data_IF_746720403119
#
_entry.id   IF_746720403119
#
_cell.length_a   1.000
_cell.length_b   1.000
_cell.length_c   1.000
_cell.angle_alpha   90.00
_cell.angle_beta   90.00
_cell.angle_gamma   90.00
#
_symmetry.space_group_name_H-M   'P 1'
#
loop_
_entity.id
_entity.type
_entity.pdbx_description
1 polymer ?
#
# COMPACT_ATOMS: atom_id res chain seq x y z
N UNK A 1 12.63 -1.34 3.88
CA UNK A 1 11.24 -1.94 4.35
C UNK A 1 11.82 -3.85 4.51
N UNK A 2 11.64 -4.31 5.54
CA UNK A 2 12.42 -5.56 6.54
C UNK A 2 10.96 -6.64 6.03
N UNK A 3 11.72 -8.23 5.52
CA UNK A 3 11.11 -9.01 5.42
C UNK A 3 9.45 -9.19 5.76
N UNK A 4 9.77 -9.17 7.32
CA UNK A 4 8.39 -9.65 8.06
C UNK A 4 7.77 -8.20 7.72
N UNK A 5 7.74 -6.69 7.68
CA UNK A 5 6.90 -5.84 7.37
C UNK A 5 6.03 -6.32 5.44
N UNK A 6 7.31 -6.96 4.60
CA UNK A 6 6.78 -7.16 3.41
C UNK A 6 5.39 -8.82 3.64
N UNK A 7 5.67 -9.31 4.31
CA UNK A 7 4.99 -10.72 4.72
C UNK A 7 3.81 -10.17 5.07
N UNK A 8 3.69 -9.03 6.03
CA UNK A 8 2.76 -8.74 7.04
C UNK A 8 1.63 -7.74 5.62
N UNK A 9 1.89 -7.33 5.16
CA UNK A 9 1.49 -6.38 3.58
C UNK A 9 0.90 -7.58 2.43
N UNK A 10 1.42 -8.65 2.36
CA UNK A 10 0.94 -9.71 1.70
C UNK A 10 -0.03 -10.70 2.03
N UNK A 11 -0.57 -10.81 3.92
CA UNK A 11 -1.47 -11.33 4.18
C UNK A 11 -2.97 -10.45 4.59
N UNK A 12 -2.28 -9.22 4.68
CA UNK A 12 -3.30 -8.21 4.36
C UNK A 12 -3.68 -8.16 2.59
N UNK A 13 -2.93 -7.92 1.88
CA UNK A 13 -3.63 -8.44 0.63
C UNK A 13 -4.08 -9.42 0.25
N UNK A 14 -4.03 -10.49 0.46
CA UNK A 14 -4.66 -11.84 0.51
C UNK A 14 -5.99 -12.04 1.37
N UNK A 15 -5.68 -11.43 2.31
CA UNK A 15 -7.38 -11.48 3.22
C UNK A 15 -7.98 -10.48 2.14
N UNK A 16 -8.07 -9.32 1.72
CA UNK A 16 -8.30 -8.27 1.10
C UNK A 16 -8.83 -8.62 -0.29
N UNK A 17 -8.14 -9.74 -0.82
CA UNK A 17 -8.54 -10.48 -2.27
C UNK A 17 -9.81 -11.81 -1.76
N UNK A 18 -9.48 -12.20 -0.86
CA UNK A 18 -10.49 -13.04 -0.27
C UNK A 18 -12.24 -12.80 0.45
N UNK A 19 -11.88 -11.48 0.73
CA UNK A 19 -13.38 -10.77 1.28
C UNK A 19 -13.67 -9.70 -0.23
N UNK A 20 -13.16 -9.84 -1.61
CA UNK A 20 -13.58 -9.30 -2.68
C UNK A 20 -13.41 -7.59 -2.57
N UNK A 21 -12.42 -7.14 -1.93
CA UNK A 21 -12.05 -5.57 -1.33
C UNK A 21 -10.97 -5.09 -1.93
N UNK A 22 -10.87 -5.66 -3.69
CA UNK A 22 -9.74 -5.44 -4.15
C UNK A 22 -9.90 -3.59 -4.95
N UNK A 23 -10.73 -3.20 -4.56
CA UNK A 23 -10.67 -1.70 -5.55
C UNK A 23 -10.78 -0.55 -4.18
N UNK A 24 -10.05 -0.76 -3.04
CA UNK A 24 -9.76 0.55 -2.07
C UNK A 24 -8.64 0.55 -2.15
N UNK A 25 -8.21 1.49 -2.23
CA UNK A 25 -7.18 2.03 -1.98
C UNK A 25 -5.98 1.69 -1.23
N UNK A 26 -6.34 0.98 -0.11
CA UNK A 26 -5.67 -0.02 0.91
C UNK A 26 -5.51 -1.14 0.52
N UNK A 27 -6.09 -1.66 -0.42
CA UNK A 27 -5.76 -2.78 -1.05
C UNK A 27 -4.85 -2.76 -2.16
N UNK A 28 -4.69 -1.61 -2.99
CA UNK A 28 -3.65 -1.40 -4.36
C UNK A 28 -2.16 -1.03 -3.35
N UNK A 29 -1.80 -0.17 -2.26
CA UNK A 29 -1.43 -0.21 -1.31
C UNK A 29 -0.73 -0.91 -0.91
N UNK A 30 -1.31 -2.46 -0.18
CA UNK A 30 -0.97 -3.59 0.38
C UNK A 30 -0.32 -4.13 -1.09
N UNK A 31 -1.18 -4.23 -1.85
CA UNK A 31 -0.70 -5.23 -3.42
C UNK A 31 0.46 -4.93 -3.64
N UNK A 32 0.86 -3.42 -3.78
CA UNK A 32 2.08 -2.73 -4.22
C UNK A 32 3.43 -2.86 -3.45
N UNK A 33 3.12 -3.12 -2.24
CA UNK A 33 4.21 -2.90 -1.13
C UNK A 33 4.25 -4.33 -0.93
N UNK A 34 3.21 -5.53 -1.11
CA UNK A 34 3.68 -6.85 -0.79
C UNK A 34 4.67 -7.34 -2.27
N UNK A 35 4.17 -7.05 -3.33
CA UNK A 35 4.95 -6.85 -4.89
C UNK A 35 6.56 -6.23 -4.70
N UNK A 36 6.99 -5.65 -3.81
CA UNK A 36 8.24 -4.67 -3.34
C UNK A 36 8.04 -3.69 -4.48
N UNK A 37 7.30 -3.31 -4.84
CA UNK A 37 7.13 -1.94 -5.26
C UNK A 37 7.07 -0.56 -4.38
N UNK A 38 7.31 0.32 -4.88
CA UNK A 38 6.66 1.57 -4.03
C UNK A 38 6.02 1.98 -3.51
N UNK A 39 5.66 2.44 -2.15
CA UNK A 39 3.71 2.63 -1.35
C UNK A 39 3.29 3.90 -2.51
N UNK A 40 2.48 3.24 -3.24
CA UNK A 40 1.83 4.13 -4.52
C UNK A 40 1.38 5.50 -3.70
N UNK A 41 0.70 5.67 -2.42
CA UNK A 41 0.41 6.86 -1.40
C UNK A 41 1.58 7.74 -1.55
N UNK A 42 1.06 9.11 -2.54
CA UNK A 42 2.44 10.70 -1.83
C UNK A 42 2.16 10.44 -1.27
N UNK A 43 3.67 10.62 -0.54
CA UNK A 43 4.13 11.36 0.79
C UNK A 43 2.76 12.73 1.15
N UNK A 44 2.58 12.73 2.63
CA UNK A 44 1.88 14.30 2.89
C UNK A 44 2.67 15.32 2.55
N UNK A 45 4.11 15.83 2.28
CA UNK A 45 5.00 16.36 1.72
C UNK A 45 4.37 16.89 0.36
N UNK A 46 4.20 16.34 -0.21
CA UNK A 46 3.45 16.22 -1.56
C UNK A 46 2.06 16.23 -2.15
N UNK A 47 1.06 16.45 -0.98
CA UNK A 47 -0.17 16.42 -0.80
C UNK A 47 0.03 18.14 -0.53
N UNK A 48 1.12 19.04 0.44
CA UNK A 48 0.94 20.01 0.71
C UNK A 48 1.51 20.96 -0.20
N UNK A 49 0.65 22.66 -0.90
CA UNK A 49 0.83 23.14 -1.91
C UNK A 49 2.04 23.57 -1.23
N UNK A 50 3.20 24.09 -1.91
CA UNK A 50 4.64 24.68 -1.85
C UNK A 50 3.82 25.90 -1.35
N UNK A 51 4.36 26.19 -0.21
CA UNK A 51 4.27 27.82 0.37
C UNK A 51 5.60 28.76 -0.68
N UNK A 52 4.51 29.61 -1.27
CA UNK A 52 5.48 30.44 -2.41
C UNK A 52 6.06 31.20 -1.83
#
# INVERSE_FOLDING_TARGET
MDQNEITNWKAIAQKMEADGNTNSWFYLRARAIADGKPDPMPKVAELMPKSI
#
